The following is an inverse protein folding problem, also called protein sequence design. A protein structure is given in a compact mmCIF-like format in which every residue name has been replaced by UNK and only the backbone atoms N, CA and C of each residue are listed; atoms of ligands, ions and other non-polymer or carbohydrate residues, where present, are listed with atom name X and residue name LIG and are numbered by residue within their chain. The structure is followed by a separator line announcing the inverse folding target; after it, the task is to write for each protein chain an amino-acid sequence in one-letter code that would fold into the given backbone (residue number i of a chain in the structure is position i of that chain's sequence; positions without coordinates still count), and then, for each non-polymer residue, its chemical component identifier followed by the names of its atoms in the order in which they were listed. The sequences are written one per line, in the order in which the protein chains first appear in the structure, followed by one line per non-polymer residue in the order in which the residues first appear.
data_IF_575038298139
#
_entry.id   IF_575038298139
#
_cell.length_a   1.000
_cell.length_b   1.000
_cell.length_c   1.000
_cell.angle_alpha   90.00
_cell.angle_beta   90.00
_cell.angle_gamma   90.00
#
_symmetry.space_group_name_H-M   'P 1'
#
loop_
_entity.id
_entity.type
_entity.pdbx_description
1 polymer ?
#
# COMPACT_ATOMS: atom_id res chain seq x y z
N UNK A 1 17.05 -10.92 5.68
CA UNK A 1 16.79 -9.68 4.53
C UNK A 1 15.23 -8.85 5.38
N UNK A 2 14.86 -7.95 5.42
CA UNK A 2 14.20 -7.55 6.61
C UNK A 2 13.03 -6.82 6.00
N UNK A 3 12.25 -7.93 5.73
CA UNK A 3 10.63 -7.55 5.05
C UNK A 3 9.84 -6.75 5.67
N UNK A 4 10.32 -6.14 7.12
CA UNK A 4 9.59 -5.04 7.62
C UNK A 4 9.90 -3.78 7.63
N UNK A 5 10.86 -3.21 7.01
CA UNK A 5 11.39 -2.11 6.59
C UNK A 5 9.53 -1.25 6.11
N UNK A 6 9.31 -2.41 4.63
CA UNK A 6 8.03 -1.55 4.01
C UNK A 6 6.73 -1.45 5.12
N UNK A 7 6.53 -2.40 5.43
CA UNK A 7 5.78 -2.71 6.52
C UNK A 7 5.18 -0.94 7.27
N UNK A 8 6.62 -0.72 8.30
CA UNK A 8 6.45 0.45 9.15
C UNK A 8 5.87 1.55 8.21
N UNK A 9 6.34 2.37 6.77
CA UNK A 9 5.81 2.97 5.95
C UNK A 9 4.27 2.99 5.90
N UNK A 10 3.30 2.18 5.82
CA UNK A 10 1.97 1.67 6.25
C UNK A 10 1.27 1.87 7.21
N UNK A 11 2.05 1.49 8.44
CA UNK A 11 1.52 1.64 10.11
C UNK A 11 1.60 3.55 9.84
N UNK A 12 1.81 4.67 9.40
CA UNK A 12 1.71 5.77 9.05
C UNK A 12 0.32 5.97 8.65
N UNK A 13 -0.15 5.47 7.65
CA UNK A 13 -1.26 5.12 6.41
C UNK A 13 -2.18 4.61 7.54
N UNK A 14 -2.51 3.69 8.27
CA UNK A 14 -3.06 3.14 8.83
C UNK A 14 -3.47 3.75 10.32
N UNK A 15 -2.78 4.02 10.88
CA UNK A 15 -2.97 5.00 12.30
C UNK A 15 -3.90 5.87 12.03
N UNK A 16 -3.77 7.12 10.41
CA UNK A 16 -4.29 7.79 10.06
C UNK A 16 -6.01 7.08 9.76
N UNK A 17 -6.00 5.59 9.24
CA UNK A 17 -7.16 5.18 8.96
C UNK A 17 -8.14 5.30 9.83
N UNK A 18 -8.44 4.74 11.26
CA UNK A 18 -9.33 4.49 12.06
C UNK A 18 -9.33 5.87 12.73
N UNK A 19 -8.37 6.93 12.61
CA UNK A 19 -8.15 8.07 13.42
C UNK A 19 -9.19 9.33 12.24
N UNK A 20 -8.92 9.10 11.07
CA UNK A 20 -9.86 9.90 10.14
C UNK A 20 -11.21 8.75 9.76
N UNK A 21 -11.48 7.91 9.69
CA UNK A 21 -13.06 7.51 10.22
C UNK A 21 -13.63 7.81 10.94
N UNK A 22 -13.13 7.31 12.15
CA UNK A 22 -13.78 7.95 13.77
C UNK A 22 -13.61 9.43 13.55
N UNK A 23 -12.65 10.21 12.95
CA UNK A 23 -12.99 11.46 12.96
C UNK A 23 -13.97 12.36 12.08
N UNK A 24 -14.21 11.60 10.59
CA UNK A 24 -15.51 12.09 9.82
C UNK A 24 -16.66 11.34 10.50
N UNK A 25 -16.79 10.19 11.01
CA UNK A 25 -17.92 10.14 11.94
C UNK A 25 -18.48 10.51 13.04
N UNK A 26 -17.51 10.73 13.70
CA UNK A 26 -17.40 12.18 15.01
C UNK A 26 -18.09 13.49 14.78
N UNK A 27 -17.30 13.67 13.24
CA UNK A 27 -17.84 15.06 12.23
C UNK A 27 -19.30 14.72 12.25
N UNK A 28 -19.81 13.63 12.25
CA UNK A 28 -21.00 13.86 11.13
C UNK A 28 -22.20 13.79 12.64
N UNK A 29 -21.89 13.02 13.41
CA UNK A 29 -22.56 12.87 14.77
C UNK A 29 -22.59 14.12 16.14
N UNK A 30 -21.88 14.55 16.13
CA UNK A 30 -21.67 15.45 17.36
C UNK A 30 -21.24 17.23 16.59
N UNK A 31 -22.02 17.65 16.60
CA UNK A 31 -22.32 19.36 16.52
C UNK A 31 -22.31 19.66 18.06
N UNK A 32 -20.96 19.05 19.20
CA UNK A 32 -20.85 19.73 20.18
C UNK A 32 -19.63 19.20 20.85
N UNK A 33 -18.56 20.01 20.94
CA UNK A 33 -17.65 20.05 21.90
C UNK A 33 -16.62 18.65 22.40
N UNK A 34 -15.26 19.72 22.36
CA UNK A 34 -13.76 18.99 23.01
C UNK A 34 -13.23 17.71 22.30
N UNK A 35 -11.69 17.91 21.49
CA UNK A 35 -11.17 17.54 21.34
C UNK A 35 -9.78 16.94 22.50
N UNK A 36 -9.65 15.40 21.88
CA UNK A 36 -9.06 14.95 22.77
C UNK A 36 -7.59 14.95 22.71
N UNK A 37 -6.56 15.29 24.01
CA UNK A 37 -5.14 15.74 24.22
C UNK A 37 -4.73 14.32 23.62
N UNK A 38 -3.41 14.36 22.75
CA UNK A 38 -2.38 13.36 22.03
C UNK A 38 -1.28 13.59 24.08
N UNK A 39 -1.55 11.86 24.26
CA UNK A 39 -0.67 11.37 24.93
C UNK A 39 0.08 10.60 24.63
N UNK A 40 1.50 11.40 24.30
CA UNK A 40 2.80 10.50 24.05
C UNK A 40 3.22 9.45 25.06
N UNK A 41 3.59 8.62 24.94
CA UNK A 41 3.32 6.66 25.71
C UNK A 41 5.13 6.55 26.57
N UNK A 42 4.28 5.84 27.41
CA UNK A 42 5.22 5.10 28.12
C UNK A 42 5.58 3.97 28.35
N UNK A 43 6.30 2.96 27.85
CA UNK A 43 5.99 1.68 27.97
C UNK A 43 5.48 0.79 28.40
N UNK A 44 4.29 -0.07 28.27
CA UNK A 44 3.57 -0.94 28.85
C UNK A 44 4.04 -1.52 29.74
N UNK A 45 3.73 -1.06 30.74
CA UNK A 45 3.44 -2.37 32.03
C UNK A 45 2.87 -4.32 31.99
N UNK A 46 3.56 -5.34 31.86
CA UNK A 46 2.54 -6.35 32.05
C UNK A 46 1.23 -6.22 31.99
N UNK A 47 0.70 -5.71 32.75
CA UNK A 47 -0.83 -5.12 33.28
C UNK A 47 -1.65 -5.09 31.95
N UNK A 48 -0.37 -4.31 31.54
CA UNK A 48 -1.74 -3.70 30.02
C UNK A 48 -1.53 -3.80 29.26
N UNK A 49 -0.39 -5.15 28.65
CA UNK A 49 -0.29 -5.70 27.84
C UNK A 49 -1.40 -6.58 27.82
N UNK A 50 -1.75 -7.68 28.92
CA UNK A 50 -2.81 -8.80 29.72
C UNK A 50 -4.39 -7.77 29.05
N UNK A 51 -4.69 -6.52 29.45
CA UNK A 51 -5.28 -6.14 29.65
C UNK A 51 -5.90 -5.97 28.15
N UNK A 52 -5.06 -5.29 27.31
CA UNK A 52 -5.23 -5.10 25.18
C UNK A 52 -5.65 -6.89 24.99
N UNK A 53 -5.28 -7.51 25.26
CA UNK A 53 -5.29 -8.69 24.86
C UNK A 53 -6.45 -9.05 25.41
N UNK A 54 -7.07 -9.06 26.15
CA UNK A 54 -8.92 -9.12 26.43
C UNK A 54 -9.31 -8.31 25.59
N UNK A 55 -9.13 -7.23 25.57
CA UNK A 55 -9.87 -6.65 24.48
C UNK A 55 -10.03 -6.53 23.38
N UNK A 56 -8.55 -6.78 22.36
CA UNK A 56 -8.64 -7.91 21.30
C UNK A 56 -9.75 -8.84 21.16
N UNK A 57 -9.90 -9.71 22.41
CA UNK A 57 -10.72 -10.87 22.35
C UNK A 57 -11.89 -10.79 22.35
N UNK A 58 -12.22 -10.01 23.20
CA UNK A 58 -13.59 -9.73 23.22
C UNK A 58 -14.20 -8.95 21.83
N UNK A 59 -13.35 -8.21 20.85
CA UNK A 59 -13.70 -7.70 19.56
C UNK A 59 -13.81 -8.86 19.09
N UNK A 60 -12.58 -9.89 18.75
CA UNK A 60 -12.68 -11.07 17.81
C UNK A 60 -14.63 -11.66 17.72
N UNK A 61 -14.32 -11.85 18.83
CA UNK A 61 -15.58 -12.65 19.95
C UNK A 61 -16.71 -11.73 19.06
N UNK A 62 -17.08 -10.45 19.34
CA UNK A 62 -18.29 -10.09 18.77
C UNK A 62 -18.59 -9.70 17.48
N UNK A 63 -17.07 -9.48 16.46
CA UNK A 63 -17.28 -9.92 15.30
C UNK A 63 -17.37 -11.65 14.58
N UNK A 64 -17.22 -12.43 14.96
CA UNK A 64 -17.66 -13.68 14.52
C UNK A 64 -19.15 -13.97 15.36
N UNK A 65 -19.47 -13.59 16.51
CA UNK A 65 -20.99 -13.71 16.61
C UNK A 65 -21.97 -12.50 16.00
N UNK A 66 -21.50 -11.44 15.43
CA UNK A 66 -22.19 -10.49 14.52
C UNK A 66 -21.73 -10.65 12.80
N UNK A 67 -21.68 -11.63 12.14
CA UNK A 67 -21.07 -12.15 11.14
C UNK A 67 -21.73 -10.79 9.84
N UNK A 68 -22.93 -10.24 9.87
CA UNK A 68 -23.06 -9.27 8.74
C UNK A 68 -23.17 -7.85 9.78
N UNK A 69 -22.52 -7.80 10.80
CA UNK A 69 -22.11 -6.24 11.09
C UNK A 69 -20.66 -5.62 11.18
N UNK A 70 -20.91 -5.08 10.06
CA UNK A 70 -20.19 -4.07 9.25
C UNK A 70 -18.74 -3.57 10.46
N UNK A 71 -19.06 -2.65 11.33
CA UNK A 71 -18.50 -2.44 11.92
C UNK A 71 -17.83 -3.48 13.10
N UNK A 72 -18.38 -4.15 13.70
CA UNK A 72 -17.80 -5.51 13.96
C UNK A 72 -16.41 -6.27 13.50
N UNK A 73 -16.41 -6.41 11.62
CA UNK A 73 -15.64 -6.99 11.25
C UNK A 73 -14.76 -5.94 10.95
N UNK A 74 -14.83 -4.52 10.40
CA UNK A 74 -13.95 -3.43 10.69
C UNK A 74 -12.87 -3.79 12.30
N UNK A 75 -14.01 -3.29 13.21
CA UNK A 75 -12.80 -3.62 14.24
C UNK A 75 -11.95 -4.79 14.31
N UNK A 76 -12.25 -5.97 13.98
CA UNK A 76 -11.49 -7.37 14.30
C UNK A 76 -10.86 -7.21 13.32
N UNK A 77 -10.77 -6.43 11.79
CA UNK A 77 -9.83 -6.37 10.95
C UNK A 77 -8.42 -5.26 11.61
N UNK A 78 -9.00 -4.49 12.52
CA UNK A 78 -7.74 -3.72 12.86
C UNK A 78 -7.37 -4.57 14.11
N UNK A 79 -8.23 -4.87 15.02
CA UNK A 79 -7.40 -5.76 16.07
C UNK A 79 -6.23 -6.92 15.53
N UNK A 80 -6.58 -7.29 14.87
CA UNK A 80 -5.58 -8.15 14.11
C UNK A 80 -4.40 -7.59 13.30
N UNK A 81 -4.78 -6.74 12.45
CA UNK A 81 -3.95 -5.60 12.01
C UNK A 81 -2.52 -4.99 13.15
N UNK A 82 -3.42 -4.82 14.41
CA UNK A 82 -2.07 -4.42 15.52
C UNK A 82 -1.09 -5.50 15.88
N UNK A 83 -1.96 -6.59 16.22
CA UNK A 83 -0.87 -7.92 16.66
C UNK A 83 -0.36 -8.35 15.41
N UNK A 84 -0.16 -7.46 14.38
CA UNK A 84 0.61 -8.15 13.08
C UNK A 84 0.05 -9.23 12.45
N UNK A 85 -1.33 -10.10 12.81
CA UNK A 85 -2.14 -11.20 11.96
C UNK A 85 -2.70 -10.34 10.68
N UNK A 86 -1.49 -10.74 9.43
CA UNK A 86 -2.14 -9.73 8.28
C UNK A 86 -3.11 -10.13 7.90
N UNK A 87 -3.71 -11.26 7.52
CA UNK A 87 -4.23 -12.30 7.13
C UNK A 87 -5.47 -12.22 7.73
N UNK A 88 -5.45 -12.38 8.75
CA UNK A 88 -6.86 -12.57 9.46
C UNK A 88 -7.60 -10.86 9.13
N UNK A 89 -6.39 -10.21 9.47
CA UNK A 89 -7.24 -8.76 9.17
C UNK A 89 -7.92 -8.36 7.65
N UNK A 90 -6.80 -9.12 6.76
CA UNK A 90 -7.58 -9.08 5.58
C UNK A 90 -8.61 -9.84 5.42
N UNK A 91 -8.65 -11.30 5.58
CA UNK A 91 -10.19 -11.79 5.77
C UNK A 91 -11.52 -11.19 5.98
N UNK A 92 -10.97 -10.25 7.45
CA UNK A 92 -12.47 -9.52 8.31
C UNK A 92 -12.37 -8.47 7.75
N UNK A 93 -11.12 -7.66 6.79
CA UNK A 93 -11.87 -6.33 5.84
C UNK A 93 -12.30 -6.90 4.56
N UNK A 94 -12.02 -8.41 3.88
CA UNK A 94 -13.01 -8.81 2.72
C UNK A 94 -14.41 -8.79 2.84
N UNK A 95 -14.87 -9.54 4.70
CA UNK A 95 -16.37 -9.84 5.14
C UNK A 95 -16.96 -8.40 5.29
N UNK A 96 -16.31 -7.11 5.90
CA UNK A 96 -16.87 -6.06 6.05
C UNK A 96 -17.07 -5.66 4.12
N UNK A 97 -16.14 -5.44 3.16
CA UNK A 97 -16.51 -5.41 1.80
C UNK A 97 -17.56 -6.46 1.29
N UNK A 98 -17.74 -7.20 1.37
CA UNK A 98 -18.99 -8.03 0.94
C UNK A 98 -20.50 -7.43 1.75
N UNK A 99 -20.02 -7.37 2.86
CA UNK A 99 -21.74 -6.65 4.11
C UNK A 99 -21.90 -5.19 3.24
N UNK A 100 -20.75 -3.50 2.90
CA UNK A 100 -21.26 -2.84 2.55
C UNK A 100 -19.77 -2.12 1.73
N UNK A 101 -19.94 -2.79 0.54
CA UNK A 101 -19.01 -2.48 -0.33
C UNK A 101 -18.32 -0.43 -0.74
N UNK A 102 -19.75 0.15 -0.90
CA UNK A 102 -19.95 1.49 -0.92
C UNK A 102 -19.55 1.82 0.23
N UNK A 103 -19.57 1.46 1.27
CA UNK A 103 -18.96 2.32 2.27
C UNK A 103 -17.88 1.75 2.73
N UNK A 104 -16.88 0.84 2.18
CA UNK A 104 -15.70 0.11 2.12
C UNK A 104 -14.50 0.66 1.36
N UNK A 105 -15.24 0.95 0.28
CA UNK A 105 -14.38 1.84 -0.73
C UNK A 105 -13.90 3.29 -0.47
N UNK A 106 -14.64 3.53 0.56
CA UNK A 106 -14.31 5.18 0.81
C UNK A 106 -13.25 4.96 2.12
N UNK A 107 -12.85 3.67 2.21
CA UNK A 107 -11.69 3.89 3.78
C UNK A 107 -10.51 3.71 2.51
N UNK A 108 -10.06 4.25 2.31
CA UNK A 108 -9.11 4.12 1.02
C UNK A 108 -8.11 3.29 1.02
N UNK A 109 -7.42 3.56 2.48
CA UNK A 109 -5.86 2.56 3.46
C UNK A 109 -6.51 0.71 3.45
N UNK A 110 -7.86 1.08 4.07
CA UNK A 110 -8.26 -0.41 4.08
C UNK A 110 -8.23 -1.39 2.75
N UNK A 111 -8.52 -0.30 1.50
CA UNK A 111 -8.45 -0.79 0.30
C UNK A 111 -7.22 -1.02 -0.17
N UNK A 112 -6.00 0.12 0.10
CA UNK A 112 -4.74 -0.24 -0.26
C UNK A 112 -4.33 -1.43 0.43
N UNK A 113 -4.70 -1.74 1.56
CA UNK A 113 -4.06 -2.33 2.74
C UNK A 113 -4.18 -4.15 1.53
N UNK A 114 -5.70 -4.54 1.07
CA UNK A 114 -5.63 -5.29 0.76
C UNK A 114 -5.18 -5.65 -0.84
N UNK A 115 -4.90 -4.69 -1.56
CA UNK A 115 -4.15 -4.88 -2.58
C UNK A 115 -2.85 -5.02 -2.48
N UNK A 116 -2.13 -4.53 -1.44
CA UNK A 116 -0.56 -4.91 -0.82
C UNK A 116 -0.21 -6.02 -0.03
N UNK A 117 -1.82 -6.63 1.18
CA UNK A 117 -1.55 -8.13 1.17
C UNK A 117 -2.24 -8.99 -0.46
N UNK A 118 -2.41 -8.72 -1.00
CA UNK A 118 -2.85 -9.80 -2.61
C UNK A 118 -1.78 -10.01 -3.07
N UNK A 119 -0.89 -8.41 -3.28
CA UNK A 119 0.69 -8.50 -3.78
C UNK A 119 1.76 -9.13 -3.23
N UNK A 120 0.89 -9.40 -1.81
CA UNK A 120 2.48 -10.24 -0.94
C UNK A 120 2.15 -11.51 -1.15
N UNK A 121 0.66 -11.91 -1.36
CA UNK A 121 0.13 -13.22 -1.59
C UNK A 121 0.04 -14.08 -3.27
N UNK A 122 1.12 -12.54 -4.17
CA UNK A 122 1.35 -13.19 -5.65
C UNK A 122 -0.21 -12.99 -5.95
N UNK A 123 -1.24 -12.97 -5.77
CA UNK A 123 -2.41 -12.60 -5.83
C UNK A 123 -3.18 -11.37 -7.44
N UNK A 124 -1.84 -11.38 -8.45
CA UNK A 124 -1.78 -10.11 -9.15
C UNK A 124 -3.15 -9.44 -9.71
N UNK A 125 -4.20 -10.88 -9.89
CA UNK A 125 -5.54 -10.16 -10.06
C UNK A 125 -6.15 -9.24 -9.43
N UNK A 126 -6.11 -10.11 -8.10
CA UNK A 126 -6.81 -8.89 -6.88
C UNK A 126 -6.28 -8.08 -6.35
N UNK A 127 -4.94 -7.93 -6.78
CA UNK A 127 -4.40 -6.78 -6.20
C UNK A 127 -4.45 -5.60 -7.36
N UNK A 128 -4.63 -5.67 -8.37
CA UNK A 128 -4.78 -4.79 -9.37
C UNK A 128 -6.42 -4.37 -8.83
N UNK A 129 -7.52 -5.47 -8.96
CA UNK A 129 -8.77 -4.90 -8.70
C UNK A 129 -8.56 -3.73 -7.36
N UNK A 130 -8.02 -4.16 -6.24
CA UNK A 130 -7.74 -3.80 -4.98
C UNK A 130 -7.21 -1.87 -5.59
N UNK A 131 -5.99 -1.93 -5.85
CA UNK A 131 -5.50 -0.92 -6.21
C UNK A 131 -6.18 -0.14 -7.32
N UNK A 132 -6.92 -0.55 -8.08
CA UNK A 132 -7.58 -0.05 -8.82
C UNK A 132 -8.80 0.98 -8.27
N UNK A 133 -9.46 0.26 -7.39
CA UNK A 133 -10.72 0.59 -6.15
C UNK A 133 -9.88 1.87 -5.75
N UNK A 134 -8.88 1.60 -5.28
CA UNK A 134 -8.51 2.43 -4.13
C UNK A 134 -8.46 3.67 -5.01
N UNK A 135 -7.52 4.26 -5.70
CA UNK A 135 -7.29 4.74 -7.21
C UNK A 135 -8.38 5.76 -7.39
N UNK A 136 -9.57 5.13 -7.81
CA UNK A 136 -10.79 5.63 -8.06
C UNK A 136 -11.47 6.72 -6.74
N UNK A 137 -11.26 6.23 -5.15
CA UNK A 137 -11.33 6.98 -4.31
C UNK A 137 -10.07 7.94 -3.99
N UNK A 138 -9.17 8.43 -4.49
CA UNK A 138 -8.08 9.05 -4.21
C UNK A 138 -7.30 8.99 -5.20
N UNK A 139 -7.38 9.46 -6.46
CA UNK A 139 -6.84 9.40 -7.45
C UNK A 139 -5.32 10.66 -7.88
N UNK A 140 -5.62 11.42 -6.57
CA UNK A 140 -3.89 11.69 -6.62
C UNK A 140 -3.04 11.59 -5.81
N UNK A 141 -3.32 10.11 -4.89
CA UNK A 141 -2.52 9.88 -4.26
C UNK A 141 -1.57 8.71 -4.91
N UNK A 142 -0.45 9.35 -4.51
CA UNK A 142 0.85 8.95 -5.78
C UNK A 142 1.38 7.50 -5.58
N UNK A 143 1.66 7.02 -4.08
CA UNK A 143 1.52 5.98 -3.78
C UNK A 143 0.93 4.22 -4.29
N UNK A 144 -0.37 4.64 -4.36
CA UNK A 144 -1.61 4.19 -4.76
C UNK A 144 -1.09 3.64 -6.24
N UNK A 145 -0.96 4.41 -7.51
CA UNK A 145 -0.19 4.70 -8.79
C UNK A 145 1.76 3.41 -9.03
N UNK A 146 1.85 3.55 -7.50
CA UNK A 146 3.31 2.98 -7.86
C UNK A 146 2.90 1.48 -7.53
N UNK A 147 2.26 1.24 -6.10
CA UNK A 147 1.82 0.01 -5.80
C UNK A 147 1.11 -0.33 -6.96
N UNK A 148 0.01 0.17 -7.85
CA UNK A 148 -0.52 -0.59 -9.20
C UNK A 148 0.54 -0.82 -10.39
N UNK A 149 1.39 -0.03 -10.59
CA UNK A 149 2.51 -0.47 -11.34
C UNK A 149 3.71 -1.41 -10.67
N UNK A 150 3.70 -1.50 -9.92
CA UNK A 150 4.67 -2.67 -9.00
C UNK A 150 3.98 -4.06 -9.28
N UNK A 151 2.32 -4.33 -9.34
CA UNK A 151 1.65 -5.66 -9.21
C UNK A 151 2.02 -5.63 -10.97
N UNK A 152 1.58 -4.97 -11.77
CA UNK A 152 2.44 -5.15 -13.52
C UNK A 152 3.79 -6.00 -13.41
N UNK A 153 4.55 -4.94 -12.96
CA UNK A 153 5.79 -5.54 -12.97
C UNK A 153 6.64 -6.79 -12.57
N UNK A 154 6.04 -7.04 -11.08
CA UNK A 154 6.31 -8.34 -10.58
C UNK A 154 5.28 -9.25 -10.57
N UNK A 155 3.96 -9.18 -11.29
CA UNK A 155 3.63 -10.55 -12.00
C UNK A 155 4.21 -11.15 -13.21
N UNK A 156 4.21 -12.55 -13.30
CA UNK A 156 4.52 -13.37 -13.91
C UNK A 156 3.75 -13.74 -15.13
N UNK A 157 3.95 -13.70 -16.39
CA UNK A 157 4.95 -12.76 -16.86
C UNK A 157 4.58 -11.26 -16.58
N UNK A 158 5.74 -10.30 -16.58
CA UNK A 158 5.83 -9.33 -16.51
C UNK A 158 4.91 -8.28 -17.59
N UNK A 159 4.22 -7.44 -17.12
CA UNK A 159 3.01 -6.15 -17.79
C UNK A 159 3.99 -5.11 -18.46
N UNK A 160 5.18 -4.79 -18.34
CA UNK A 160 5.32 -3.40 -18.49
C UNK A 160 4.74 -2.15 -19.25
N UNK A 161 4.22 -2.56 -19.99
CA UNK A 161 3.24 -1.69 -21.21
C UNK A 161 2.15 -1.06 -20.04
N UNK A 162 1.55 -1.95 -18.83
CA UNK A 162 0.64 -1.91 -18.08
C UNK A 162 0.90 -0.82 -16.70
N UNK A 163 2.32 -1.27 -16.36
CA UNK A 163 2.84 -0.30 -15.42
C UNK A 163 3.19 1.46 -16.14
N UNK A 164 3.13 1.79 -17.48
CA UNK A 164 3.34 2.79 -17.65
C UNK A 164 3.00 3.88 -16.89
N UNK A 165 1.93 3.79 -17.39
CA UNK A 165 0.58 4.88 -17.63
C UNK A 165 -0.01 5.25 -16.08
N UNK A 166 0.24 4.43 -14.99
CA UNK A 166 0.29 4.20 -13.63
C UNK A 166 1.02 5.15 -12.97
N UNK A 167 2.34 5.12 -13.52
CA UNK A 167 3.54 5.38 -13.01
C UNK A 167 3.83 7.43 -13.51
N UNK A 168 3.04 7.34 -14.86
CA UNK A 168 3.16 8.94 -15.41
C UNK A 168 2.25 9.64 -14.62
N UNK A 169 0.87 8.94 -13.83
CA UNK A 169 0.00 9.40 -13.36
C UNK A 169 0.79 10.13 -11.90
N UNK A 170 1.26 9.45 -10.87
CA UNK A 170 2.45 9.30 -9.89
C UNK A 170 2.99 10.65 -10.22
N UNK A 171 3.65 10.62 -11.55
CA UNK A 171 4.77 11.80 -12.07
C UNK A 171 4.13 12.99 -12.02
N UNK A 172 3.23 13.29 -13.08
CA UNK A 172 2.15 14.34 -13.06
C UNK A 172 1.72 14.83 -11.75
N UNK A 173 1.76 14.58 -10.56
CA UNK A 173 1.67 15.22 -9.15
C UNK A 173 2.86 15.14 -8.66
N UNK A 174 3.82 13.91 -8.60
CA UNK A 174 5.28 14.15 -8.37
C UNK A 174 6.25 13.98 -9.23
N UNK A 175 6.78 15.12 -10.27
CA UNK A 175 7.69 14.67 -11.56
C UNK A 175 9.26 14.52 -10.81
N UNK A 176 9.34 14.55 -10.08
CA UNK A 176 10.76 14.22 -9.39
C UNK A 176 10.79 13.03 -8.30
N UNK A 177 9.41 12.25 -7.95
CA UNK A 177 9.28 11.16 -7.04
C UNK A 177 9.95 10.30 -7.65
N UNK A 178 11.28 9.69 -6.91
CA UNK A 178 12.26 8.58 -7.44
C UNK A 178 11.87 7.45 -7.25
N UNK A 179 10.85 7.18 -6.51
CA UNK A 179 10.38 5.52 -7.02
C UNK A 179 9.49 5.30 -8.15
N UNK A 180 8.80 6.23 -8.20
CA UNK A 180 7.78 6.91 -9.93
C UNK A 180 8.64 6.20 -10.56
N UNK A 181 9.67 7.23 -10.62
CA UNK A 181 11.19 7.45 -11.67
C UNK A 181 11.81 5.77 -11.99
N UNK A 182 12.13 5.30 -10.97
CA UNK A 182 12.87 3.98 -10.46
C UNK A 182 11.89 3.43 -11.71
N UNK A 183 10.74 2.68 -11.18
CA UNK A 183 10.10 1.58 -11.25
C UNK A 183 9.66 2.10 -13.24
N UNK A 184 9.82 3.17 -13.45
CA UNK A 184 9.64 3.34 -14.92
C UNK A 184 10.66 3.16 -15.47
N UNK A 185 11.70 3.29 -14.88
CA UNK A 185 12.94 3.10 -15.61
C UNK A 185 12.86 1.26 -15.68
N UNK A 186 12.53 0.65 -14.78
CA UNK A 186 12.31 -1.06 -14.71
C UNK A 186 11.48 -1.76 -16.03
N UNK A 187 10.21 -0.70 -15.89
CA UNK A 187 9.38 -1.10 -17.15
C UNK A 187 9.60 -1.12 -18.84
N UNK A 188 10.15 0.48 -18.80
CA UNK A 188 11.21 0.25 -20.19
C UNK A 188 12.02 -0.71 -20.52
N UNK A 189 13.08 -1.26 -19.02
CA UNK A 189 14.48 -2.25 -19.84
C UNK A 189 13.37 -3.48 -19.63
N UNK A 190 12.08 -3.91 -19.69
CA UNK A 190 11.48 -4.80 -19.51
C UNK A 190 10.81 -4.80 -20.91
N UNK A 191 10.28 -3.96 -21.42
CA UNK A 191 9.98 -3.68 -22.35
C UNK A 191 11.20 -3.82 -23.75
N UNK A 192 12.19 -3.58 -23.17
CA UNK A 192 13.28 -3.42 -24.16
C UNK A 192 13.44 -1.87 -24.85
N UNK A 193 12.94 -1.29 -24.29
CA UNK A 193 12.76 0.30 -24.64
C UNK A 193 13.96 0.67 -24.02
N UNK A 194 15.10 0.84 -24.79
CA UNK A 194 16.51 1.86 -24.42
C UNK A 194 16.60 2.87 -24.40
N UNK A 195 15.94 3.90 -25.47
CA UNK A 195 15.50 5.24 -25.75
C UNK A 195 14.88 5.88 -24.00
N UNK A 196 13.69 5.06 -23.70
CA UNK A 196 13.03 5.50 -22.82
C UNK A 196 13.59 5.47 -21.68
N UNK A 197 14.20 4.10 -21.29
CA UNK A 197 14.78 3.94 -20.26
C UNK A 197 15.74 4.70 -19.84
N UNK A 198 16.80 5.06 -20.59
CA UNK A 198 17.85 6.32 -20.82
C UNK A 198 17.34 7.40 -20.48
N UNK A 199 16.45 7.80 -21.11
CA UNK A 199 16.12 9.65 -20.79
C UNK A 199 15.56 9.52 -19.27
N UNK A 200 14.83 8.42 -18.94
CA UNK A 200 13.93 7.99 -17.31
C UNK A 200 15.33 8.02 -16.46
N UNK A 201 16.28 7.63 -16.66
CA UNK A 201 17.43 6.91 -15.54
C UNK A 201 17.79 8.50 -15.79
N UNK A 202 18.46 9.37 -16.31
CA UNK A 202 18.45 10.81 -16.47
C UNK A 202 17.73 11.61 -15.63
N UNK A 203 16.24 11.02 -15.83
CA UNK A 203 15.58 11.88 -14.56
C UNK A 203 15.28 11.70 -12.99
N UNK A 204 15.36 9.99 -13.32
CA UNK A 204 16.38 9.76 -11.88
C UNK A 204 17.54 10.51 -11.22
N UNK A 205 18.66 10.14 -11.92
CA UNK A 205 19.94 11.00 -11.63
C UNK A 205 19.67 12.08 -11.27
N UNK A 206 18.62 13.46 -12.11
CA UNK A 206 18.77 14.42 -11.68
C UNK A 206 17.67 14.50 -10.34
N UNK A 207 16.96 13.75 -10.10
CA UNK A 207 15.63 14.18 -8.91
C UNK A 207 16.90 13.11 -7.41
N UNK A 208 17.36 12.67 -7.72
CA UNK A 208 18.14 11.33 -6.36
C UNK A 208 19.47 11.16 -7.12
N UNK A 209 20.40 12.24 -7.26
CA UNK A 209 21.72 11.73 -7.29
C UNK A 209 22.49 10.58 -6.95
N UNK A 210 21.78 10.04 -5.37
CA UNK A 210 22.73 9.20 -4.46
C UNK A 210 21.63 8.39 -4.38
N UNK A 211 20.78 8.19 -5.10
CA UNK A 211 19.77 6.63 -5.33
C UNK A 211 20.79 5.72 -5.73
N UNK A 212 20.45 4.35 -4.81
CA UNK A 212 21.99 3.40 -4.69
C UNK A 212 21.67 2.16 -6.63
N UNK A 213 20.19 2.34 -6.69
CA UNK A 213 19.74 1.59 -7.81
C UNK A 213 19.91 2.39 -9.57
N UNK A 214 20.51 3.48 -9.37
CA UNK A 214 21.05 4.24 -10.08
C UNK A 214 22.44 3.36 -10.99
N UNK A 215 23.19 2.60 -10.60
CA UNK A 215 24.49 1.96 -11.01
C UNK A 215 23.65 0.49 -11.52
N UNK A 216 22.30 0.02 -10.86
CA UNK A 216 21.91 -0.95 -11.72
C UNK A 216 21.21 -0.73 -12.67
N UNK A 217 20.76 0.27 -12.87
CA UNK A 217 19.81 0.29 -13.81
C UNK A 217 20.73 0.88 -15.44
N UNK A 218 22.14 1.44 -15.06
CA UNK A 218 22.83 1.70 -15.81
C UNK A 218 23.64 0.55 -16.48
N UNK A 219 23.88 -0.60 -15.81
CA UNK A 219 24.19 -1.63 -16.18
C UNK A 219 23.42 -2.50 -17.27
N UNK A 220 22.19 -2.54 -15.93
CA UNK A 220 21.23 -3.20 -17.33
C UNK A 220 20.66 -2.63 -18.85
N UNK A 221 20.83 -1.17 -18.96
CA UNK A 221 20.69 -0.75 -20.04
C UNK A 221 21.97 -0.70 -21.05
N UNK A 222 23.39 -1.21 -20.60
CA UNK A 222 24.01 -0.76 -20.96
C UNK A 222 24.37 -2.42 -21.97
N UNK A 223 24.00 -3.69 -20.88
CA UNK A 223 23.29 -4.70 -21.55
C UNK A 223 22.30 -4.84 -22.50
N UNK A 224 20.98 -4.10 -22.25
CA UNK A 224 20.39 -4.23 -23.31
C UNK A 224 20.82 -3.89 -24.26
N UNK A 225 21.42 -2.78 -24.15
CA UNK A 225 22.22 -1.85 -25.89
C UNK A 225 23.02 -2.84 -26.29
N UNK A 226 23.39 -3.75 -25.78
CA UNK A 226 24.85 -4.37 -26.68
C UNK A 226 23.77 -6.13 -26.55
N UNK A 227 22.79 -6.27 -26.73
CA UNK A 227 21.86 -7.10 -26.73
C UNK A 227 21.60 -8.35 -25.85
N UNK A 228 22.30 -8.42 -25.03
CA UNK A 228 21.87 -9.46 -23.86
C UNK A 228 20.86 -9.17 -23.16
N UNK A 229 20.99 -10.48 -22.67
CA UNK A 229 19.70 -10.85 -21.74
C UNK A 229 19.66 -9.97 -20.29
N UNK A 230 18.83 -9.58 -20.31
CA UNK A 230 18.73 -8.22 -18.86
C UNK A 230 17.73 -9.06 -17.62
N UNK A 231 17.60 -9.17 -16.09
CA UNK A 231 16.95 -9.58 -15.31
C UNK A 231 17.50 -8.41 -14.36
N UNK A 232 15.67 -7.86 -14.00
CA UNK A 232 15.65 -6.93 -13.03
C UNK A 232 15.55 -7.43 -11.72
N UNK A 233 16.73 -6.83 -11.01
CA UNK A 233 16.95 -7.49 -9.66
C UNK A 233 16.07 -7.14 -8.33
N UNK A 234 15.34 -8.41 -8.33
CA UNK A 234 14.31 -7.98 -6.78
C UNK A 234 14.95 -7.53 -5.61
N UNK A 235 14.19 -6.15 -5.08
CA UNK A 235 14.44 -5.72 -4.14
C UNK A 235 15.09 -6.28 -2.80
#
# INVERSE_FOLDING_TARGET
MNKNKYLFALIGLLAGFLASYYATKSMNESAAGAAPKTAAGAPASGQSQQAMMGDVRAIIEKAKNNPQDYEAQINAADAFYQIQRFKDAAEYLEKAYQINPAEFIKMTGAVAFLGKYSLEEKKFDEAEKWFQRAIESAPTEIELHIELATVFLEREPPAPDKAIEPLNQALKVQPKNGHALGHLVEAYLLKKDARAAEATLSRLQDAEPNNKRIAVYQNLLADLKAGKPITIPKE
#
